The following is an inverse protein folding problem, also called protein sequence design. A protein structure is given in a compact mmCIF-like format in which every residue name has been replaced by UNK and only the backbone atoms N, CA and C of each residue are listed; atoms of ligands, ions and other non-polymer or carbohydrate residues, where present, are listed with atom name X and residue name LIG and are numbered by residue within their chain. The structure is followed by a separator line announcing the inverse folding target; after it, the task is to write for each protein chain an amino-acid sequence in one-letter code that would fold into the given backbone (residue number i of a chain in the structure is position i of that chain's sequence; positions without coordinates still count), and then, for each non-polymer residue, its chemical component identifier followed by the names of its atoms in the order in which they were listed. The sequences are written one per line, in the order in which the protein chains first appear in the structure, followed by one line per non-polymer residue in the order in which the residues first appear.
data_IF_933545288590
#
_entry.id   IF_933545288590
#
_cell.length_a   1.000
_cell.length_b   1.000
_cell.length_c   1.000
_cell.angle_alpha   90.00
_cell.angle_beta   90.00
_cell.angle_gamma   90.00
#
_symmetry.space_group_name_H-M   'P 1'
#
loop_
_entity.id
_entity.type
_entity.pdbx_description
1 polymer ?
#
# COMPACT_ATOMS: atom_id res chain seq x y z
N UNK A 1 61.02 -35.87 -49.57
CA UNK A 1 60.63 -36.07 -48.98
C UNK A 1 58.96 -35.16 -48.80
N UNK A 2 58.38 -35.04 -49.89
CA UNK A 2 56.79 -34.24 -49.50
C UNK A 2 55.66 -34.60 -50.42
N UNK A 3 55.05 -35.31 -49.91
CA UNK A 3 53.75 -35.44 -50.84
C UNK A 3 52.56 -34.86 -52.02
N UNK A 4 52.71 -35.75 -53.26
CA UNK A 4 51.09 -36.07 -53.26
C UNK A 4 50.87 -35.17 -53.96
N UNK A 5 50.46 -35.00 -55.33
CA UNK A 5 49.30 -34.23 -55.87
C UNK A 5 48.28 -35.07 -56.06
N UNK A 6 46.89 -34.70 -55.94
CA UNK A 6 45.58 -35.18 -55.83
C UNK A 6 44.45 -34.41 -56.74
N UNK A 7 44.59 -35.06 -58.66
CA UNK A 7 43.69 -34.93 -59.08
C UNK A 7 42.55 -34.17 -58.74
N UNK A 8 42.08 -33.20 -59.01
CA UNK A 8 41.07 -33.29 -60.88
C UNK A 8 39.72 -32.68 -60.37
N UNK A 9 39.05 -32.03 -60.24
CA UNK A 9 37.30 -31.93 -60.57
C UNK A 9 36.65 -32.47 -62.03
N UNK A 10 35.73 -32.66 -61.38
CA UNK A 10 34.27 -32.61 -62.68
C UNK A 10 33.34 -32.84 -61.80
N UNK A 11 32.90 -31.50 -62.07
CA UNK A 11 31.23 -31.02 -63.27
C UNK A 11 30.23 -31.79 -62.20
N UNK A 12 29.43 -31.22 -61.86
CA UNK A 12 27.87 -30.91 -61.83
C UNK A 12 26.67 -32.07 -61.69
N UNK A 13 26.11 -31.78 -60.69
CA UNK A 13 24.37 -31.80 -61.08
C UNK A 13 24.07 -31.50 -59.42
N UNK A 14 22.97 -30.27 -60.26
CA UNK A 14 22.05 -29.67 -59.38
C UNK A 14 20.81 -30.49 -58.84
N UNK A 15 20.45 -30.24 -57.63
CA UNK A 15 19.51 -30.96 -57.46
C UNK A 15 18.69 -29.90 -56.18
N UNK A 16 18.25 -28.66 -56.75
CA UNK A 16 17.12 -27.75 -55.91
C UNK A 16 16.12 -28.36 -54.70
N UNK A 17 16.26 -29.16 -54.01
CA UNK A 17 14.92 -29.24 -53.28
C UNK A 17 14.31 -28.21 -52.02
N UNK A 18 13.81 -27.36 -52.62
CA UNK A 18 11.97 -26.46 -52.61
C UNK A 18 12.63 -25.56 -51.36
N UNK A 19 12.50 -24.26 -51.50
CA UNK A 19 12.47 -23.23 -50.31
C UNK A 19 11.00 -23.78 -49.57
N UNK A 20 11.68 -23.54 -48.25
CA UNK A 20 10.33 -23.71 -47.13
C UNK A 20 9.61 -22.44 -47.30
N UNK A 21 8.32 -22.33 -47.19
CA UNK A 21 7.18 -21.22 -47.03
C UNK A 21 7.80 -20.22 -46.49
N UNK A 22 8.08 -19.14 -46.88
CA UNK A 22 8.45 -17.90 -46.07
C UNK A 22 6.90 -17.36 -45.84
N UNK A 23 6.90 -17.41 -44.40
CA UNK A 23 5.51 -17.27 -43.61
C UNK A 23 5.79 -15.93 -43.18
N UNK A 24 5.01 -15.22 -44.74
CA UNK A 24 5.65 -13.78 -44.41
C UNK A 24 5.34 -13.08 -43.12
N UNK A 25 6.50 -12.59 -41.98
CA UNK A 25 6.21 -11.55 -41.51
C UNK A 25 5.85 -10.77 -41.52
N UNK A 26 4.56 -10.58 -41.51
CA UNK A 26 3.70 -9.10 -41.55
C UNK A 26 4.30 -8.18 -40.55
N UNK A 27 5.31 -6.98 -40.30
CA UNK A 27 5.34 -6.44 -39.69
C UNK A 27 4.07 -5.05 -39.22
N UNK A 28 4.08 -4.81 -38.27
CA UNK A 28 3.22 -4.21 -37.26
C UNK A 28 3.61 -2.85 -37.99
N UNK A 29 2.10 -2.05 -38.32
CA UNK A 29 2.36 -1.10 -39.33
C UNK A 29 2.26 0.42 -38.24
N UNK A 30 2.78 1.63 -38.48
CA UNK A 30 2.65 2.59 -37.65
C UNK A 30 1.08 2.60 -36.85
N UNK A 31 0.42 2.70 -38.00
CA UNK A 31 -0.80 3.40 -37.84
C UNK A 31 -1.68 2.65 -36.74
N UNK A 32 -1.22 1.22 -36.92
CA UNK A 32 -1.92 0.03 -35.66
C UNK A 32 -1.59 0.08 -34.26
N UNK A 33 -0.22 0.44 -34.34
CA UNK A 33 0.53 1.10 -33.01
C UNK A 33 -0.06 2.39 -32.68
N UNK A 34 -0.54 3.54 -33.36
CA UNK A 34 -1.33 4.91 -33.35
C UNK A 34 -2.39 4.78 -32.35
N UNK A 35 -3.22 3.53 -33.21
CA UNK A 35 -4.74 3.21 -32.50
C UNK A 35 -4.43 3.06 -31.22
N UNK A 36 -3.66 1.69 -30.75
CA UNK A 36 -3.41 1.19 -29.85
C UNK A 36 -3.06 1.78 -28.19
N UNK A 37 -2.22 2.96 -29.10
CA UNK A 37 -1.91 3.79 -27.80
C UNK A 37 -2.91 4.96 -27.74
N UNK A 38 -3.80 4.79 -28.69
CA UNK A 38 -4.48 6.29 -28.23
C UNK A 38 -6.43 5.39 -27.35
N UNK A 39 -6.62 4.10 -27.83
CA UNK A 39 -7.31 3.72 -27.36
C UNK A 39 -6.78 3.68 -25.98
N UNK A 40 -6.06 2.89 -25.34
CA UNK A 40 -5.32 3.05 -23.41
C UNK A 40 -5.29 4.72 -23.41
N UNK A 41 -4.66 5.54 -23.97
CA UNK A 41 -4.69 6.58 -23.24
C UNK A 41 -5.98 7.15 -22.70
N UNK A 42 -7.13 6.51 -24.17
CA UNK A 42 -8.58 7.23 -23.36
C UNK A 42 -9.13 6.89 -22.63
N UNK A 43 -8.82 5.30 -22.20
CA UNK A 43 -9.11 4.31 -20.87
C UNK A 43 -8.73 4.63 -19.91
N UNK A 44 -7.01 5.20 -20.17
CA UNK A 44 -6.28 5.92 -18.74
C UNK A 44 -7.52 7.18 -18.40
N UNK A 45 -7.58 7.73 -19.31
CA UNK A 45 -8.05 9.32 -18.91
C UNK A 45 -9.45 9.23 -18.24
N UNK A 46 -9.98 7.94 -18.56
CA UNK A 46 -11.51 7.53 -17.69
C UNK A 46 -11.01 7.42 -16.62
N UNK A 47 -10.13 6.20 -16.23
CA UNK A 47 -10.26 5.17 -15.04
C UNK A 47 -9.46 5.63 -14.03
N UNK A 48 -8.44 6.58 -14.46
CA UNK A 48 -7.18 7.12 -13.30
C UNK A 48 -7.55 8.03 -12.15
N UNK A 49 -8.59 8.63 -12.47
CA UNK A 49 -8.90 9.80 -11.21
C UNK A 49 -9.86 8.77 -10.47
N UNK A 50 -11.00 7.78 -11.10
CA UNK A 50 -11.89 7.14 -10.02
C UNK A 50 -11.16 6.16 -9.04
N UNK A 51 -10.39 5.77 -9.48
CA UNK A 51 -9.04 4.59 -8.61
C UNK A 51 -8.35 5.71 -7.79
N UNK A 52 -7.66 6.51 -7.91
CA UNK A 52 -7.28 7.31 -7.35
C UNK A 52 -8.19 7.62 -6.19
N UNK A 53 -9.21 8.06 -6.09
CA UNK A 53 -10.05 8.66 -5.55
C UNK A 53 -10.53 7.78 -4.21
N UNK A 54 -10.82 6.38 -4.93
CA UNK A 54 -11.51 5.21 -4.62
C UNK A 54 -10.30 4.82 -3.05
N UNK A 55 -9.18 4.70 -3.58
CA UNK A 55 -8.21 4.93 -2.83
C UNK A 55 -8.09 5.57 -1.75
N UNK A 56 -8.20 6.69 -1.80
CA UNK A 56 -7.72 8.14 -0.91
C UNK A 56 -9.27 7.94 -0.13
N UNK A 57 -10.36 7.79 -0.36
CA UNK A 57 -11.14 7.78 0.46
C UNK A 57 -11.05 6.27 1.36
N UNK A 58 -10.63 5.19 0.89
CA UNK A 58 -9.97 3.89 1.65
C UNK A 58 -9.40 4.18 2.82
N UNK A 59 -8.30 5.15 2.49
CA UNK A 59 -7.43 5.36 3.17
C UNK A 59 -7.98 6.13 4.57
N UNK A 60 -8.78 7.32 4.52
CA UNK A 60 -9.52 8.03 5.26
C UNK A 60 -10.42 6.71 6.25
N UNK A 61 -11.41 6.10 5.74
CA UNK A 61 -12.13 5.34 5.93
C UNK A 61 -11.29 4.27 7.19
N UNK A 62 -9.74 3.70 7.08
CA UNK A 62 -9.19 2.64 7.26
C UNK A 62 -8.81 2.88 8.51
N UNK A 63 -7.75 4.58 8.57
CA UNK A 63 -7.74 5.53 10.02
C UNK A 63 -8.59 5.67 10.41
N UNK A 64 -10.16 5.57 10.16
CA UNK A 64 -10.85 5.82 11.32
C UNK A 64 -11.67 4.40 11.99
N UNK A 65 -11.45 3.36 11.11
CA UNK A 65 -11.37 2.12 11.76
C UNK A 65 -10.59 1.17 12.65
N UNK A 66 -9.56 1.95 12.48
CA UNK A 66 -8.21 2.17 13.33
C UNK A 66 -8.33 2.68 14.54
N UNK A 67 -8.52 3.70 14.61
CA UNK A 67 -9.24 4.88 15.65
C UNK A 67 -9.88 4.21 16.57
N UNK A 68 -10.97 3.60 16.07
CA UNK A 68 -12.13 3.04 16.73
C UNK A 68 -11.49 2.03 17.58
N UNK A 69 -10.64 0.89 16.20
CA UNK A 69 -10.12 -0.44 17.21
C UNK A 69 -9.60 -0.10 18.30
N UNK A 70 -9.04 1.05 18.33
CA UNK A 70 -7.26 1.53 19.30
C UNK A 70 -8.86 2.01 20.14
N UNK A 71 -9.13 2.40 20.11
CA UNK A 71 -10.69 3.23 21.58
C UNK A 71 -10.90 1.91 21.86
N UNK A 72 -11.50 0.89 21.60
CA UNK A 72 -12.05 0.03 22.09
C UNK A 72 -10.81 -0.50 23.26
N UNK A 73 -9.68 -1.01 22.27
CA UNK A 73 -8.65 -1.51 23.24
C UNK A 73 -8.35 -0.84 24.40
N UNK A 74 -8.56 0.96 24.19
CA UNK A 74 -8.43 1.61 25.24
C UNK A 74 -9.14 1.37 26.80
N UNK A 75 -10.71 1.27 26.31
CA UNK A 75 -11.67 1.05 27.06
C UNK A 75 -11.46 -0.33 28.28
N UNK A 76 -11.05 -1.33 27.49
CA UNK A 76 -10.78 -2.76 27.55
C UNK A 76 -8.93 -2.75 28.86
N UNK A 77 -8.20 -2.09 28.38
CA UNK A 77 -7.04 -1.54 29.31
C UNK A 77 -7.69 -0.99 30.30
N UNK A 78 -8.65 0.05 30.54
CA UNK A 78 -9.10 0.89 31.71
C UNK A 78 -9.82 0.04 32.50
N UNK A 79 -11.06 -0.87 32.15
CA UNK A 79 -11.33 -2.16 32.62
C UNK A 79 -10.79 -3.07 33.56
N UNK A 80 -9.21 -3.27 32.94
CA UNK A 80 -8.52 -3.80 33.80
C UNK A 80 -7.52 -3.50 34.62
N UNK A 81 -7.30 -2.25 34.45
CA UNK A 81 -6.37 -1.30 35.04
C UNK A 81 -6.75 -0.01 35.72
N UNK A 82 -7.81 -0.04 35.42
CA UNK A 82 -8.21 1.37 36.42
C UNK A 82 -8.39 2.83 35.70
N UNK A 83 -7.22 2.76 34.30
CA UNK A 83 -7.04 4.14 33.97
C UNK A 83 -6.41 3.68 32.67
N UNK A 84 -6.01 4.62 31.55
CA UNK A 84 -5.86 4.85 30.25
C UNK A 84 -4.17 5.13 30.28
N UNK A 85 -3.82 4.49 29.82
CA UNK A 85 -2.24 4.33 29.26
C UNK A 85 -1.51 6.07 28.90
N UNK A 86 -0.63 6.20 30.02
CA UNK A 86 0.26 7.46 30.03
C UNK A 86 0.43 7.87 28.76
N UNK A 87 0.60 9.31 28.55
CA UNK A 87 1.31 9.48 27.09
C UNK A 87 2.82 8.76 26.73
N UNK A 88 3.60 8.71 27.98
CA UNK A 88 4.71 7.78 27.72
C UNK A 88 4.73 6.47 27.44
N UNK A 89 3.42 5.87 27.82
CA UNK A 89 3.35 4.52 27.68
C UNK A 89 2.75 4.32 26.19
N UNK A 90 2.37 5.21 25.89
CA UNK A 90 1.46 5.79 24.20
C UNK A 90 0.57 4.04 23.93
N UNK A 91 0.39 3.87 22.73
CA UNK A 91 -0.71 2.84 21.95
C UNK A 91 -0.18 1.81 22.17
N UNK A 92 1.64 1.76 22.78
CA UNK A 92 2.62 0.77 23.08
C UNK A 92 2.18 -0.21 24.04
N UNK A 93 1.76 0.35 25.21
CA UNK A 93 0.64 -0.05 26.02
C UNK A 93 -0.32 -1.24 26.07
N UNK A 94 -0.71 -1.32 24.89
CA UNK A 94 -2.45 -1.90 24.75
C UNK A 94 -1.60 -3.20 23.82
N UNK A 95 -0.03 -3.46 23.50
CA UNK A 95 0.27 -4.60 23.61
C UNK A 95 1.38 -5.20 23.82
N UNK A 96 2.24 -4.99 24.77
CA UNK A 96 2.93 -4.91 25.37
C UNK A 96 3.99 -3.63 26.35
N UNK A 97 3.60 -3.33 27.45
CA UNK A 97 3.91 -2.33 28.69
C UNK A 97 5.38 -2.70 28.71
N UNK A 98 5.91 -1.08 29.08
CA UNK A 98 7.11 -1.39 29.10
C UNK A 98 7.84 -1.16 30.70
N UNK A 99 6.67 -1.14 31.59
CA UNK A 99 6.69 -1.93 32.84
C UNK A 99 5.57 -2.67 33.77
N UNK A 100 5.25 -3.14 34.65
CA UNK A 100 4.66 -3.96 35.24
C UNK A 100 3.45 -3.28 35.45
N UNK A 101 2.46 -3.37 34.49
CA UNK A 101 0.85 -2.10 34.97
C UNK A 101 0.35 -3.54 35.95
N UNK A 102 -0.51 -3.07 37.05
CA UNK A 102 -1.18 -4.04 37.60
C UNK A 102 -2.57 -4.25 37.01
N UNK A 103 -3.26 -5.05 37.06
CA UNK A 103 -4.44 -5.55 36.46
C UNK A 103 -4.48 -5.90 34.83
N UNK A 104 -3.07 -5.74 34.08
CA UNK A 104 -2.82 -5.73 32.61
C UNK A 104 -2.99 -7.16 32.35
N UNK A 105 -4.03 -7.42 31.42
CA UNK A 105 -4.50 -8.81 30.95
C UNK A 105 -4.36 -8.53 29.47
N UNK A 106 -3.79 -7.92 29.33
CA UNK A 106 -3.61 -7.60 27.04
C UNK A 106 -2.42 -9.21 26.85
N UNK A 107 -2.53 -8.34 25.61
CA UNK A 107 -2.53 -7.63 24.61
C UNK A 107 -4.04 -7.14 24.05
N UNK A 108 -4.04 -6.34 24.29
CA UNK A 108 -5.38 -5.63 23.45
C UNK A 108 -5.69 -5.34 21.94
N UNK A 109 -4.61 -5.62 21.47
CA UNK A 109 -4.23 -5.19 19.83
C UNK A 109 -4.27 -6.79 18.88
N UNK A 110 -5.02 -7.12 18.48
CA UNK A 110 -4.76 -7.86 17.36
C UNK A 110 -3.66 -7.61 16.51
N UNK A 111 -2.35 -8.76 16.26
CA UNK A 111 -0.99 -8.43 15.72
C UNK A 111 -0.29 -8.52 16.26
N UNK A 112 -0.17 -8.43 17.78
CA UNK A 112 1.47 -7.88 18.65
C UNK A 112 2.00 -6.88 18.10
N UNK A 113 1.58 -6.00 17.14
CA UNK A 113 2.27 -4.68 17.15
C UNK A 113 1.13 -3.40 17.42
N UNK A 114 1.61 -1.83 17.15
CA UNK A 114 0.46 -1.30 16.79
C UNK A 114 0.83 -0.89 15.23
N UNK A 115 -0.37 -0.79 14.56
CA UNK A 115 -0.39 -0.42 13.30
C UNK A 115 -0.30 1.00 12.77
N UNK A 116 0.44 1.40 11.73
CA UNK A 116 0.68 2.51 10.80
C UNK A 116 -0.44 2.85 10.46
N UNK A 117 -1.00 4.19 10.28
CA UNK A 117 -1.68 4.48 9.61
C UNK A 117 -1.69 4.13 8.11
N UNK A 118 -2.92 4.83 7.22
CA UNK A 118 -2.69 4.26 5.86
C UNK A 118 -1.87 4.95 4.89
N UNK A 119 -0.86 5.91 5.49
CA UNK A 119 -0.31 6.48 4.85
C UNK A 119 1.38 6.65 5.53
N UNK A 120 1.77 5.56 6.09
CA UNK A 120 2.60 4.82 6.81
C UNK A 120 2.83 5.71 7.75
N UNK A 121 2.13 6.65 9.12
CA UNK A 121 2.80 7.43 10.15
C UNK A 121 2.32 6.47 11.05
N UNK A 122 3.22 7.06 12.27
CA UNK A 122 2.50 6.25 13.55
C UNK A 122 1.60 7.55 13.84
N UNK A 123 0.15 6.75 14.39
CA UNK A 123 -0.51 7.33 15.51
C UNK A 123 0.13 7.67 16.22
N UNK A 124 -0.57 9.33 16.42
CA UNK A 124 0.04 10.08 17.65
C UNK A 124 -1.49 9.73 19.05
N UNK A 125 -0.61 9.32 19.97
CA UNK A 125 -1.91 9.55 21.53
C UNK A 125 -1.59 10.35 22.18
N UNK A 126 -2.39 10.66 22.75
CA UNK A 126 -2.12 11.76 23.76
C UNK A 126 -3.44 11.97 25.30
N UNK A 127 -2.56 11.77 26.29
CA UNK A 127 -3.66 11.54 27.49
C UNK A 127 -3.17 13.00 28.53
N UNK A 128 -3.94 13.58 29.62
CA UNK A 128 -5.24 13.57 28.79
C UNK A 128 -5.40 14.28 27.31
N UNK A 129 -6.24 14.35 26.68
CA UNK A 129 -7.11 14.56 25.79
C UNK A 129 -7.83 16.06 25.94
N UNK A 130 -7.42 16.95 25.00
CA UNK A 130 -7.96 18.34 25.31
C UNK A 130 -8.86 18.52 25.87
N UNK A 131 -9.98 17.83 25.45
CA UNK A 131 -11.46 18.23 25.90
C UNK A 131 -12.18 16.29 26.20
N UNK A 132 -11.13 15.21 25.78
CA UNK A 132 -11.55 14.28 26.24
C UNK A 132 -10.44 12.88 27.30
N UNK A 133 -10.88 11.99 27.80
CA UNK A 133 -9.51 11.82 28.72
C UNK A 133 -8.36 10.83 27.98
N UNK A 134 -9.12 10.80 26.47
CA UNK A 134 -7.25 10.85 25.73
C UNK A 134 -7.78 10.92 24.17
N UNK A 135 -6.90 11.50 23.59
CA UNK A 135 -7.01 11.79 22.10
C UNK A 135 -6.26 11.08 21.47
N UNK A 136 -6.76 9.78 19.98
CA UNK A 136 -5.98 9.56 19.10
C UNK A 136 -5.60 10.06 17.80
N UNK A 137 -4.57 10.59 17.03
CA UNK A 137 -4.95 11.21 15.99
C UNK A 137 -3.83 10.81 14.86
N UNK A 138 -4.30 10.50 13.38
CA UNK A 138 -3.43 10.60 12.32
C UNK A 138 -3.22 12.04 11.66
N UNK A 139 -2.49 12.31 11.33
CA UNK A 139 -2.45 13.40 10.57
C UNK A 139 -2.26 13.01 8.71
N UNK A 140 -3.02 12.67 8.64
CA UNK A 140 -3.29 12.59 7.10
C UNK A 140 -2.08 12.05 6.49
N UNK A 141 -1.80 12.46 5.06
CA UNK A 141 -1.19 12.15 4.28
C UNK A 141 0.26 12.81 3.99
N UNK A 142 0.25 14.28 4.65
CA UNK A 142 1.42 15.11 4.86
C UNK A 142 1.97 14.51 6.19
N UNK A 143 1.14 13.87 7.35
CA UNK A 143 1.95 13.79 8.50
C UNK A 143 1.89 15.21 9.66
N UNK A 144 1.51 16.22 9.19
CA UNK A 144 1.29 17.30 9.57
C UNK A 144 0.22 17.71 10.60
N UNK A 145 0.50 18.49 11.77
CA UNK A 145 -0.97 19.23 12.18
C UNK A 145 -1.74 19.83 11.16
N UNK A 146 -3.16 19.60 11.08
CA UNK A 146 -3.89 20.55 9.83
C UNK A 146 -4.14 19.97 9.02
N UNK A 147 -3.96 20.43 8.11
CA UNK A 147 -4.27 19.86 6.58
C UNK A 147 -5.71 20.08 5.91
N UNK A 148 -6.25 20.15 4.77
CA UNK A 148 -7.33 19.89 3.98
C UNK A 148 -7.12 18.06 3.40
N UNK A 149 -8.35 17.97 2.87
CA UNK A 149 -8.57 16.87 2.16
C UNK A 149 -7.97 15.64 2.78
N UNK A 150 -7.34 14.98 2.23
CA UNK A 150 -6.37 13.91 2.58
C UNK A 150 -4.92 13.92 3.72
N UNK A 151 -5.05 15.49 3.21
CA UNK A 151 -3.53 16.11 4.75
C UNK A 151 -4.84 16.13 5.64
N UNK A 152 -6.58 16.20 6.12
CA UNK A 152 -7.10 16.79 7.26
C UNK A 152 -6.66 15.99 8.17
N UNK A 153 -6.49 16.06 9.65
CA UNK A 153 -6.16 15.53 10.36
C UNK A 153 -7.29 14.42 10.79
N UNK A 154 -7.52 13.00 11.47
CA UNK A 154 -8.57 12.13 11.67
C UNK A 154 -8.33 11.81 13.37
N UNK A 155 -9.10 12.26 14.05
CA UNK A 155 -9.37 12.24 15.59
C UNK A 155 -10.36 11.13 15.94
N UNK A 156 -9.82 10.68 16.78
CA UNK A 156 -11.03 10.16 18.33
C UNK A 156 -11.89 11.30 18.38
N UNK A 157 -12.00 12.22 18.90
CA UNK A 157 -12.44 13.26 19.23
C UNK A 157 -13.72 13.72 18.11
N UNK A 158 -12.86 14.07 16.76
CA UNK A 158 -14.13 13.77 15.51
C UNK A 158 -14.70 13.18 15.72
N UNK A 159 -14.93 11.89 15.60
CA UNK A 159 -15.32 10.50 15.44
C UNK A 159 -16.34 10.06 17.03
N UNK A 160 -16.56 10.78 17.93
CA UNK A 160 -17.29 10.70 19.01
C UNK A 160 -18.24 11.59 19.39
N UNK A 161 -18.44 12.91 18.58
CA UNK A 161 -19.03 13.94 18.61
C UNK A 161 -20.22 13.84 17.41
N UNK A 162 -20.02 12.28 17.21
CA UNK A 162 -21.19 12.38 15.95
C UNK A 162 -22.17 11.12 16.39
N UNK A 163 -22.57 11.35 17.18
CA UNK A 163 -23.60 10.23 17.80
C UNK A 163 -24.99 11.22 18.68
#
# INVERSE_FOLDING_TARGET
MKRQSTQAGLSGIARRVRAGSDDGQSGFTLVEMLVVIAIIGMIMGLIGPRVLSSLNESRVKTARIQIQSFSSALDLFYLDTGRYPTSSEGLAALVRPASTIPGWAGPYLKGGNVPSDPWSHPYVYRAPGQRVPYEIVSYGSDGQEGGVDLAADISSSMTIGAR
#
